data_IF_769763682352
#
_entry.id   IF_769763682352
#
_cell.length_a   1.000
_cell.length_b   1.000
_cell.length_c   1.000
_cell.angle_alpha   90.00
_cell.angle_beta   90.00
_cell.angle_gamma   90.00
#
_symmetry.space_group_name_H-M   'P 1'
#
loop_
_entity.id
_entity.type
_entity.pdbx_description
1 polymer ?
#
# COMPACT_ATOMS: atom_id res chain seq x y z
N UNK A 1 0.29 30.90 29.61
CA UNK A 1 1.28 28.75 29.90
C UNK A 1 -0.09 28.51 29.42
N UNK A 2 -0.09 27.58 28.75
CA UNK A 2 -0.70 27.19 27.55
C UNK A 2 -1.90 26.19 28.34
N UNK A 3 -2.50 26.24 27.80
CA UNK A 3 -3.78 24.62 28.40
C UNK A 3 -3.38 23.72 27.74
N UNK A 4 -2.99 22.45 28.37
CA UNK A 4 -2.90 20.89 27.51
C UNK A 4 -4.56 20.36 27.57
N UNK A 5 -5.14 20.22 26.63
CA UNK A 5 -6.14 19.48 26.25
C UNK A 5 -6.08 17.89 26.28
N UNK A 6 -6.62 17.19 27.34
CA UNK A 6 -7.20 16.14 27.69
C UNK A 6 -7.37 14.97 26.79
N UNK A 7 -7.53 15.04 25.24
CA UNK A 7 -8.70 13.99 24.46
C UNK A 7 -8.77 12.90 24.83
N UNK A 8 -9.91 12.24 25.96
CA UNK A 8 -9.97 10.51 26.27
C UNK A 8 -10.24 10.27 25.01
N UNK A 9 -10.25 9.08 24.08
CA UNK A 9 -10.42 8.28 23.38
C UNK A 9 -11.61 7.07 24.00
N UNK A 10 -12.84 8.02 23.84
CA UNK A 10 -13.81 6.41 24.13
C UNK A 10 -13.63 5.35 23.12
N UNK A 11 -13.66 4.46 23.92
CA UNK A 11 -13.73 3.24 23.54
C UNK A 11 -15.41 2.81 23.38
N UNK A 12 -15.93 2.86 22.32
CA UNK A 12 -17.31 2.68 21.73
C UNK A 12 -17.20 1.19 21.17
N UNK A 13 -18.13 0.35 22.10
CA UNK A 13 -18.02 -0.89 21.91
C UNK A 13 -18.43 -1.54 20.42
N UNK A 14 -17.96 -2.32 19.11
CA UNK A 14 -18.65 -2.59 18.05
C UNK A 14 -19.26 -3.47 17.87
N UNK A 15 -20.41 -4.16 17.68
CA UNK A 15 -21.13 -4.97 16.94
C UNK A 15 -20.91 -5.20 15.59
N UNK A 16 -20.72 -6.58 15.42
CA UNK A 16 -20.09 -6.94 14.07
C UNK A 16 -20.94 -7.56 13.24
N UNK A 17 -20.92 -7.02 11.63
CA UNK A 17 -22.47 -7.89 10.74
C UNK A 17 -21.35 -7.79 9.46
N UNK A 18 -21.90 -9.06 8.88
CA UNK A 18 -21.14 -9.37 7.25
C UNK A 18 -21.85 -8.46 6.29
N UNK A 19 -21.35 -8.55 5.15
CA UNK A 19 -21.79 -7.97 3.95
C UNK A 19 -23.13 -8.60 3.68
N UNK A 20 -23.61 -9.69 3.91
CA UNK A 20 -24.48 -10.91 3.07
C UNK A 20 -26.00 -10.83 3.25
N UNK A 21 -26.27 -9.59 4.42
CA UNK A 21 -27.47 -9.28 4.94
C UNK A 21 -27.93 -8.04 4.52
N UNK A 22 -27.68 -7.69 3.24
CA UNK A 22 -28.26 -5.96 3.99
C UNK A 22 -29.71 -5.65 2.54
N UNK A 23 -30.77 -5.51 3.43
CA UNK A 23 -31.34 -5.32 3.70
C UNK A 23 -32.03 -3.23 4.03
N UNK A 24 -32.06 -2.94 3.16
CA UNK A 24 -31.73 -1.41 2.64
C UNK A 24 -32.73 -0.40 3.47
N UNK A 25 -31.62 0.42 4.44
CA UNK A 25 -31.85 1.34 5.32
C UNK A 25 -30.77 2.59 5.37
N UNK A 26 -30.84 3.15 4.86
CA UNK A 26 -29.44 4.38 4.73
C UNK A 26 -29.01 3.98 5.94
N UNK A 27 -27.39 3.25 5.81
CA UNK A 27 -26.39 3.83 6.80
C UNK A 27 -25.93 5.01 7.02
N UNK A 28 -25.64 5.72 8.27
CA UNK A 28 -24.71 6.72 8.48
C UNK A 28 -23.20 6.73 8.18
N UNK A 29 -22.88 5.74 8.13
CA UNK A 29 -21.00 5.25 8.63
C UNK A 29 -21.27 3.83 8.03
N UNK A 30 -20.88 3.80 6.59
CA UNK A 30 -20.62 2.99 5.80
C UNK A 30 -19.05 2.56 6.12
N UNK A 31 -18.70 1.35 7.11
CA UNK A 31 -17.29 0.42 7.42
C UNK A 31 -17.02 -0.53 6.29
N UNK A 32 -16.42 -0.47 5.61
CA UNK A 32 -15.99 -1.30 4.33
C UNK A 32 -14.73 -2.25 5.26
N UNK A 33 -15.50 -3.70 5.43
CA UNK A 33 -14.70 -4.38 5.89
C UNK A 33 -14.07 -4.98 4.49
N UNK A 34 -13.30 -4.32 3.84
CA UNK A 34 -12.60 -4.63 2.44
C UNK A 34 -11.06 -5.56 2.73
N UNK A 35 -11.48 -7.02 2.53
CA UNK A 35 -10.40 -7.67 2.88
C UNK A 35 -9.38 -7.59 1.25
N UNK A 36 -9.78 -6.91 0.52
CA UNK A 36 -9.31 -6.64 -0.73
C UNK A 36 -9.23 -5.11 -1.30
N UNK A 37 -8.02 -5.10 -1.77
CA UNK A 37 -8.32 -3.21 -2.78
C UNK A 37 -9.15 -3.61 -3.58
N UNK A 38 -9.87 -2.35 -3.73
CA UNK A 38 -10.83 -2.27 -5.04
C UNK A 38 -10.14 -1.95 -6.28
N UNK A 39 -10.18 -2.11 -7.39
CA UNK A 39 -9.58 -2.22 -8.73
C UNK A 39 -9.32 -1.38 -9.61
N UNK A 40 -8.39 -0.18 -9.07
CA UNK A 40 -7.76 1.17 -9.27
C UNK A 40 -7.13 1.26 -10.47
N UNK A 41 -6.68 0.12 -10.63
CA UNK A 41 -5.66 0.33 -11.81
C UNK A 41 -5.69 0.88 -13.32
N UNK A 42 -7.00 0.61 -13.71
CA UNK A 42 -8.06 0.87 -15.00
C UNK A 42 -7.97 2.13 -14.84
N UNK A 43 -7.95 3.30 -14.00
CA UNK A 43 -8.11 4.90 -14.16
C UNK A 43 -7.27 5.31 -14.82
N UNK A 44 -7.55 5.89 -15.48
CA UNK A 44 -6.55 6.93 -16.64
C UNK A 44 -5.65 8.25 -16.30
N UNK A 45 -6.83 9.02 -15.38
CA UNK A 45 -6.40 9.89 -15.11
C UNK A 45 -6.01 10.56 -13.58
N UNK A 46 -6.05 9.10 -12.58
CA UNK A 46 -5.41 9.39 -11.08
C UNK A 46 -3.71 9.65 -11.29
N UNK A 47 -3.49 10.35 -10.67
CA UNK A 47 -2.05 10.72 -10.38
C UNK A 47 -1.65 10.74 -9.14
N UNK A 48 -2.72 10.60 -8.14
CA UNK A 48 -1.75 10.80 -6.67
C UNK A 48 -3.08 9.50 -6.20
N UNK A 49 -2.56 8.90 -5.63
CA UNK A 49 -4.03 7.46 -4.84
C UNK A 49 -3.21 6.98 -3.45
N UNK A 50 -4.11 7.33 -2.53
CA UNK A 50 -3.59 7.28 -1.20
C UNK A 50 -4.98 6.15 -0.16
N UNK A 51 -4.06 5.67 0.12
CA UNK A 51 -5.31 4.23 0.72
C UNK A 51 -4.99 4.49 2.54
N UNK A 52 -5.60 4.46 3.19
CA UNK A 52 -5.54 4.54 4.57
C UNK A 52 -6.30 3.87 5.60
N UNK A 53 -5.86 3.14 6.79
CA UNK A 53 -6.69 2.43 7.65
C UNK A 53 -7.68 1.02 7.29
N UNK A 54 -6.96 0.56 6.09
CA UNK A 54 -7.60 -0.44 5.46
C UNK A 54 -7.02 -1.85 6.22
N UNK A 55 -7.43 -1.90 7.53
CA UNK A 55 -6.86 -2.85 8.80
C UNK A 55 -6.92 -4.62 8.39
N UNK A 56 -7.69 -4.81 7.68
CA UNK A 56 -8.24 -5.90 7.38
C UNK A 56 -7.66 -6.55 6.00
N UNK A 57 -7.45 -5.58 5.40
CA UNK A 57 -6.56 -6.16 4.32
C UNK A 57 -5.01 -6.77 4.31
N UNK A 58 -4.86 -8.07 3.94
CA UNK A 58 -3.77 -9.41 4.23
C UNK A 58 -2.92 -8.87 2.58
N UNK A 59 -2.78 -8.71 1.49
CA UNK A 59 -2.31 -9.32 0.78
C UNK A 59 -3.30 -8.53 -0.59
N UNK A 60 -2.51 -7.29 -0.99
CA UNK A 60 -2.40 -6.80 -2.54
C UNK A 60 -1.85 -7.31 -3.44
N UNK A 61 -2.68 -7.84 -4.51
CA UNK A 61 -2.19 -8.21 -5.91
C UNK A 61 -2.78 -7.77 -7.18
N UNK A 62 -3.00 -8.67 -8.09
CA UNK A 62 -3.75 -7.84 -9.37
C UNK A 62 -5.22 -7.64 -8.70
N UNK A 63 -5.89 -8.10 -8.12
CA UNK A 63 -7.46 -7.83 -7.73
C UNK A 63 -7.02 -5.84 -7.67
N UNK A 64 -6.13 -4.97 -6.97
CA UNK A 64 -5.77 -3.89 -7.42
C UNK A 64 -5.50 -3.54 -8.24
N UNK A 65 -5.02 -4.34 -9.64
CA UNK A 65 -4.86 -3.45 -10.94
C UNK A 65 -6.28 -3.64 -11.57
N UNK A 66 -7.25 -4.12 -11.43
CA UNK A 66 -8.63 -4.76 -12.07
C UNK A 66 -8.50 -5.36 -13.04
N UNK A 67 -7.66 -6.38 -12.65
CA UNK A 67 -7.98 -7.75 -13.81
C UNK A 67 -8.78 -8.52 -13.25
N UNK A 68 -10.02 -8.40 -14.87
CA UNK A 68 -10.94 -9.73 -14.43
C UNK A 68 -10.26 -10.59 -15.34
N UNK A 69 -10.52 -12.14 -14.25
CA UNK A 69 -10.13 -13.47 -14.60
C UNK A 69 -11.24 -13.85 -15.73
N UNK A 70 -10.78 -13.58 -17.03
CA UNK A 70 -11.19 -14.12 -18.18
C UNK A 70 -11.18 -13.29 -19.29
N UNK A 71 -10.42 -11.79 -19.19
CA UNK A 71 -9.79 -10.96 -20.48
C UNK A 71 -8.14 -11.61 -20.76
N UNK A 72 -8.59 -12.54 -21.43
CA UNK A 72 -7.25 -13.22 -22.36
C UNK A 72 -7.42 -11.85 -23.51
N UNK A 73 -7.02 -10.25 -23.19
CA UNK A 73 -7.05 -9.57 -24.36
C UNK A 73 -6.09 -10.51 -25.55
N UNK A 74 -6.18 -10.87 -26.74
CA UNK A 74 -5.63 -11.55 -27.57
C UNK A 74 -5.72 -9.58 -28.68
N UNK A 75 -5.06 -8.93 -27.91
CA UNK A 75 -4.16 -7.48 -28.44
C UNK A 75 -2.74 -7.44 -28.31
N UNK A 76 -2.30 -7.24 -29.33
CA UNK A 76 -0.89 -7.41 -29.62
C UNK A 76 -0.18 -5.90 -28.92
N UNK A 77 -0.88 -5.39 -27.98
CA UNK A 77 -0.84 -3.65 -27.15
C UNK A 77 -0.33 -3.69 -25.89
N UNK A 78 0.41 -4.02 -25.22
CA UNK A 78 1.40 -4.21 -23.81
C UNK A 78 -0.14 -3.14 -22.72
N UNK A 79 -0.64 -3.94 -22.37
CA UNK A 79 -1.81 -3.29 -21.14
C UNK A 79 -1.02 -2.24 -19.81
N UNK A 80 -1.66 -0.95 -19.93
CA UNK A 80 -0.99 -0.09 -18.99
C UNK A 80 -1.77 -0.24 -17.84
N UNK A 81 -1.63 -0.46 -16.37
CA UNK A 81 -2.35 -0.11 -15.31
C UNK A 81 -1.54 0.86 -14.83
N UNK A 82 -2.51 2.25 -13.88
CA UNK A 82 -1.91 3.21 -13.25
C UNK A 82 -1.27 3.90 -14.42
N UNK A 83 -1.25 4.27 -15.40
CA UNK A 83 -0.68 5.00 -16.43
C UNK A 83 0.03 6.97 -16.11
N UNK A 84 -0.88 7.12 -15.06
CA UNK A 84 -0.33 8.22 -14.99
C UNK A 84 -0.53 8.55 -13.29
N UNK A 85 -0.44 7.10 -12.65
CA UNK A 85 -0.27 7.49 -11.37
C UNK A 85 1.59 8.03 -11.24
N UNK A 86 1.66 8.84 -10.29
CA UNK A 86 2.85 9.74 -9.70
C UNK A 86 3.14 9.40 -8.21
N UNK A 87 2.31 9.52 -7.05
CA UNK A 87 2.07 9.44 -5.76
C UNK A 87 1.39 8.02 -5.35
N UNK A 88 1.89 7.32 -4.98
CA UNK A 88 1.10 5.77 -4.06
C UNK A 88 1.78 6.30 -2.41
N UNK A 89 0.68 5.90 -1.95
CA UNK A 89 0.60 6.31 -0.35
C UNK A 89 -0.10 5.04 0.30
N UNK A 90 0.86 4.24 0.72
CA UNK A 90 -0.54 3.39 1.81
C UNK A 90 0.36 3.53 3.42
N UNK A 91 -1.07 3.73 4.42
CA UNK A 91 -1.04 3.90 5.71
C UNK A 91 -1.42 3.50 6.67
N UNK A 92 -1.47 2.69 7.67
CA UNK A 92 -1.64 2.21 8.74
C UNK A 92 -2.33 1.11 8.34
N UNK A 93 -1.76 -0.07 7.38
CA UNK A 93 -2.61 -1.43 6.71
C UNK A 93 -1.52 -3.03 7.99
N UNK A 94 -2.12 -2.37 9.06
CA UNK A 94 -1.50 -3.37 10.25
C UNK A 94 -1.42 -4.85 9.57
N UNK A 95 -2.09 -5.28 9.04
CA UNK A 95 -2.23 -6.46 8.71
C UNK A 95 -2.02 -7.12 7.56
N UNK A 96 -1.47 -6.17 6.41
CA UNK A 96 -1.11 -6.25 4.98
C UNK A 96 0.32 -7.27 5.14
N UNK A 97 0.54 -8.28 4.65
CA UNK A 97 2.00 -9.36 4.65
C UNK A 97 2.48 -9.11 3.14
N UNK A 98 1.53 -9.09 1.72
CA UNK A 98 2.19 -9.75 0.58
C UNK A 98 1.47 -8.49 -0.24
N UNK A 99 2.63 -7.95 -1.21
CA UNK A 99 2.41 -7.24 -2.20
C UNK A 99 3.13 -7.43 -3.42
N UNK A 100 2.09 -8.11 -4.19
CA UNK A 100 2.79 -9.18 -5.51
C UNK A 100 2.17 -8.64 -6.37
N UNK A 101 2.13 -8.51 -7.54
CA UNK A 101 1.34 -9.32 -9.17
C UNK A 101 1.27 -9.83 -9.69
N UNK A 102 2.48 -10.78 -9.16
CA UNK A 102 2.44 -11.79 -10.26
C UNK A 102 3.08 -12.11 -11.78
N UNK A 103 3.68 -12.81 -11.78
CA UNK A 103 3.78 -12.86 -13.48
C UNK A 103 5.08 -12.08 -13.69
N UNK A 104 6.16 -12.60 -14.67
CA UNK A 104 6.96 -11.57 -15.65
C UNK A 104 6.41 -11.60 -16.94
N UNK A 105 5.50 -11.93 -16.80
CA UNK A 105 4.87 -11.90 -18.66
C UNK A 105 4.53 -10.41 -19.15
N UNK A 106 5.61 -10.11 -19.88
CA UNK A 106 6.12 -8.65 -20.84
C UNK A 106 4.86 -7.91 -21.27
N UNK A 107 3.79 -8.20 -20.88
CA UNK A 107 2.57 -8.12 -22.06
C UNK A 107 1.86 -6.62 -21.33
N UNK A 108 2.53 -6.45 -20.11
CA UNK A 108 1.81 -5.57 -19.11
C UNK A 108 2.53 -4.75 -18.59
N UNK A 109 2.15 -2.95 -18.33
CA UNK A 109 3.27 -2.01 -17.14
C UNK A 109 2.11 -1.89 -16.17
N UNK A 110 2.96 -1.63 -15.35
CA UNK A 110 2.33 -1.74 -13.76
C UNK A 110 3.04 -0.28 -13.15
N UNK A 111 2.43 0.87 -13.30
CA UNK A 111 2.60 2.20 -12.67
C UNK A 111 3.90 2.23 -13.39
N UNK A 112 3.85 3.03 -14.90
CA UNK A 112 4.79 3.42 -15.71
C UNK A 112 4.96 5.01 -15.39
N UNK A 113 4.32 5.84 -14.70
CA UNK A 113 4.71 7.10 -14.16
C UNK A 113 5.03 7.64 -12.33
N UNK A 114 5.10 6.03 -11.82
CA UNK A 114 5.46 6.20 -10.20
C UNK A 114 6.63 6.96 -9.86
N UNK A 115 6.21 8.58 -9.57
CA UNK A 115 7.72 9.08 -8.37
C UNK A 115 7.98 8.75 -6.92
N UNK A 116 7.08 8.90 -6.53
CA UNK A 116 6.90 8.68 -5.20
C UNK A 116 5.90 7.68 -4.53
N UNK A 117 6.59 6.76 -3.83
CA UNK A 117 6.06 5.56 -3.03
C UNK A 117 6.17 5.84 -1.34
N UNK A 118 5.05 5.72 -0.55
CA UNK A 118 5.21 6.26 0.63
C UNK A 118 4.38 5.28 1.79
N UNK A 119 5.15 4.04 2.57
CA UNK A 119 4.42 3.30 3.47
C UNK A 119 4.62 4.09 4.52
N UNK A 120 3.40 3.73 5.16
CA UNK A 120 3.27 4.42 6.72
C UNK A 120 2.63 3.69 7.24
N UNK A 121 3.08 2.74 8.62
CA UNK A 121 2.85 2.10 9.52
C UNK A 121 2.06 1.23 9.10
N UNK A 122 2.89 0.35 8.14
CA UNK A 122 2.34 -0.97 7.27
C UNK A 122 3.45 -2.59 7.83
N UNK A 123 3.51 -2.30 9.57
CA UNK A 123 4.51 -2.89 10.15
C UNK A 123 4.41 -4.81 9.46
N UNK A 124 3.42 -5.24 9.02
CA UNK A 124 3.45 -6.45 8.66
C UNK A 124 4.32 -6.92 6.89
N UNK A 125 3.91 -5.60 6.42
CA UNK A 125 4.10 -5.83 4.86
C UNK A 125 5.75 -6.09 4.61
N UNK A 126 6.23 -7.07 4.22
CA UNK A 126 7.12 -8.01 3.78
C UNK A 126 8.46 -7.80 3.23
N UNK A 127 7.95 -7.20 2.02
CA UNK A 127 8.38 -6.64 1.14
C UNK A 127 7.74 -5.84 -0.62
N UNK A 128 8.25 -4.90 -1.34
CA UNK A 128 7.60 -4.28 -2.24
C UNK A 128 7.87 -5.38 -3.30
N UNK A 129 6.84 -5.08 -4.54
CA UNK A 129 6.69 -5.33 -5.89
C UNK A 129 7.88 -5.34 -6.75
N UNK A 130 8.66 -6.31 -7.25
CA UNK A 130 9.68 -5.90 -8.11
C UNK A 130 9.57 -5.05 -9.40
N UNK A 131 8.50 -5.21 -9.76
CA UNK A 131 8.18 -3.90 -10.90
C UNK A 131 8.07 -2.63 -10.66
N UNK A 132 8.00 -2.34 -9.08
CA UNK A 132 8.50 -0.67 -8.22
C UNK A 132 9.99 -0.81 -8.00
N UNK A 133 10.86 -2.09 -8.33
CA UNK A 133 11.90 -1.66 -7.64
C UNK A 133 13.15 -2.04 -8.87
N UNK A 134 12.78 -2.19 -9.79
CA UNK A 134 13.72 -2.22 -10.89
C UNK A 134 14.44 -1.22 -11.66
N UNK A 135 15.50 -1.01 -12.07
CA UNK A 135 16.23 0.44 -12.19
C UNK A 135 15.63 0.98 -13.39
N UNK A 136 14.78 0.19 -14.38
CA UNK A 136 14.34 1.39 -15.21
C UNK A 136 12.96 1.89 -14.71
N UNK A 137 12.53 1.67 -13.45
CA UNK A 137 11.46 2.24 -13.04
C UNK A 137 11.38 4.11 -12.78
N UNK A 138 10.82 4.48 -12.95
CA UNK A 138 10.26 6.12 -12.81
C UNK A 138 10.91 6.43 -11.30
N UNK A 139 11.12 5.68 -10.45
CA UNK A 139 10.55 6.24 -8.60
C UNK A 139 12.15 7.03 -8.31
N UNK A 140 11.59 8.07 -7.64
CA UNK A 140 12.60 9.14 -7.37
C UNK A 140 12.26 9.08 -6.16
N UNK A 141 11.19 8.77 -5.39
CA UNK A 141 11.06 9.15 -3.66
C UNK A 141 10.93 7.50 -2.78
N UNK A 142 10.92 7.40 -1.96
CA UNK A 142 10.37 5.93 -1.51
C UNK A 142 11.05 6.63 0.00
N UNK A 143 9.35 6.61 0.66
CA UNK A 143 9.59 6.66 2.35
C UNK A 143 9.02 5.88 2.98
N UNK A 144 9.66 4.64 3.57
CA UNK A 144 8.92 3.70 4.50
C UNK A 144 9.78 4.08 6.12
N UNK A 145 7.99 4.35 6.64
CA UNK A 145 8.05 5.04 8.34
C UNK A 145 6.98 4.17 9.03
N UNK A 146 7.35 3.46 9.98
CA UNK A 146 7.20 2.42 11.34
C UNK A 146 6.39 1.58 10.47
N UNK A 147 7.06 0.53 9.46
CA UNK A 147 7.16 -0.15 8.88
C UNK A 147 8.23 -1.57 8.96
N UNK A 148 8.20 -2.06 10.53
CA UNK A 148 9.30 -2.95 11.46
C UNK A 148 9.84 -3.45 10.08
N UNK A 149 9.22 -4.83 8.85
CA UNK A 149 9.57 -5.77 8.61
C UNK A 149 10.64 -5.03 7.05
N UNK A 150 10.05 -3.73 6.45
CA UNK A 150 10.24 -3.23 5.55
C UNK A 150 11.63 -2.35 6.01
N UNK A 151 11.71 -1.87 7.33
CA UNK A 151 12.71 -1.48 8.16
C UNK A 151 14.09 -2.56 7.96
N UNK A 152 13.92 -3.24 8.22
CA UNK A 152 14.81 -4.54 8.30
C UNK A 152 15.41 -4.95 7.03
N UNK A 153 14.42 -5.42 5.91
CA UNK A 153 15.21 -5.75 4.65
C UNK A 153 15.61 -5.29 4.21
N UNK A 154 15.04 -3.72 4.28
CA UNK A 154 15.43 -2.55 2.79
C UNK A 154 16.65 -1.11 3.48
N UNK A 155 17.31 -1.91 5.34
CA UNK A 155 17.96 -0.96 5.80
C UNK A 155 19.47 -0.49 5.06
N UNK A 156 19.87 0.45 5.08
CA UNK A 156 20.98 0.51 4.41
C UNK A 156 22.27 0.13 5.23
N UNK A 157 22.86 -0.74 4.98
CA UNK A 157 24.11 -1.48 5.45
C UNK A 157 24.00 -2.75 5.94
N UNK A 158 23.05 -2.99 6.47
CA UNK A 158 22.47 -4.12 6.83
C UNK A 158 21.14 -5.11 6.74
N UNK A 159 20.35 -4.27 5.77
CA UNK A 159 18.95 -4.90 5.09
C UNK A 159 19.75 -5.70 3.94
N UNK A 160 19.17 -7.08 3.44
CA UNK A 160 19.54 -7.90 2.26
C UNK A 160 18.99 -7.76 1.27
N UNK A 161 18.21 -6.44 0.95
CA UNK A 161 17.76 -6.24 0.31
C UNK A 161 17.53 -4.84 -0.42
N UNK A 162 18.54 -4.41 0.34
CA UNK A 162 19.22 -2.92 -0.34
C UNK A 162 19.56 -2.76 -1.40
N UNK A 163 20.34 -3.41 -1.90
CA UNK A 163 20.68 -3.52 -3.63
C UNK A 163 19.12 -3.32 -4.31
N UNK A 164 18.33 -3.77 -4.16
CA UNK A 164 16.75 -3.13 -4.62
C UNK A 164 16.77 -2.20 -4.89
N UNK A 165 16.87 -1.19 -4.02
CA UNK A 165 16.42 -0.10 -3.70
C UNK A 165 17.76 1.13 -4.03
N UNK A 166 18.82 0.79 -3.95
CA UNK A 166 19.50 1.48 -3.47
C UNK A 166 20.17 2.17 -4.83
N UNK A 167 19.41 2.51 -6.05
CA UNK A 167 19.56 3.14 -7.68
C UNK A 167 18.38 4.51 -6.69
N UNK A 168 17.27 4.21 -6.39
CA UNK A 168 16.35 5.31 -6.05
C UNK A 168 17.21 6.64 -5.27
N UNK A 169 17.03 8.28 -5.87
CA UNK A 169 17.61 9.34 -5.57
C UNK A 169 17.00 9.09 -3.83
N UNK A 170 16.43 9.80 -3.61
CA UNK A 170 15.69 10.06 -2.32
C UNK A 170 15.46 8.75 -1.82
N UNK A 171 15.55 8.38 -0.48
CA UNK A 171 15.37 6.97 0.10
C UNK A 171 15.16 7.70 1.91
N UNK A 172 14.11 7.42 2.44
CA UNK A 172 13.90 7.76 3.56
C UNK A 172 13.51 6.82 4.44
N UNK A 173 14.15 5.92 5.78
CA UNK A 173 13.82 4.87 5.97
C UNK A 173 13.98 4.81 7.45
N UNK A 174 12.58 5.00 8.42
CA UNK A 174 12.98 5.64 9.94
C UNK A 174 11.80 4.72 10.99
N UNK A 175 12.27 4.26 12.16
CA UNK A 175 11.23 3.77 12.73
C UNK A 175 10.81 4.72 14.04
N UNK A 176 10.04 4.63 14.39
CA UNK A 176 9.75 4.93 15.94
C UNK A 176 10.09 4.10 16.90
N UNK A 177 11.40 4.20 17.31
CA UNK A 177 12.21 3.45 18.50
C UNK A 177 11.35 4.50 19.72
N UNK A 178 10.24 4.40 20.03
CA UNK A 178 9.60 4.02 21.37
C UNK A 178 9.91 2.95 22.43
N UNK A 179 11.51 3.20 22.26
CA UNK A 179 11.88 2.67 23.80
C UNK A 179 11.77 3.46 25.17
N UNK A 180 10.54 3.06 25.27
CA UNK A 180 10.14 3.82 27.02
C UNK A 180 10.07 2.36 27.40
N UNK A 181 11.52 1.86 28.60
CA UNK A 181 11.44 1.74 30.11
C UNK A 181 10.28 1.51 30.26
N UNK A 182 9.87 0.86 30.79
CA UNK A 182 9.44 1.09 32.09
C UNK A 182 9.98 -0.65 32.72
N UNK A 183 10.56 -0.11 33.83
CA UNK A 183 11.14 -1.16 34.85
C UNK A 183 10.04 -1.87 35.38
#
# INVERSE_FOLDING_TARGET
>A
MEEEEDSMIEEDNFTMMCPEDAEFQKPKIISLCCVHLPPLGKLPSLETLSINRMFSVREVGNEFLGVESGETSSSSSSIIYFPNLKTLRFGSMFNWKVWDFGNEDDTCTIMPSLRSLQLLGCSKLKGLPKQLLHQMAPLQHLKIHNCSNLEEVYSKGKGDKWQDISHIPDIHISGDYTSMNAE
#
